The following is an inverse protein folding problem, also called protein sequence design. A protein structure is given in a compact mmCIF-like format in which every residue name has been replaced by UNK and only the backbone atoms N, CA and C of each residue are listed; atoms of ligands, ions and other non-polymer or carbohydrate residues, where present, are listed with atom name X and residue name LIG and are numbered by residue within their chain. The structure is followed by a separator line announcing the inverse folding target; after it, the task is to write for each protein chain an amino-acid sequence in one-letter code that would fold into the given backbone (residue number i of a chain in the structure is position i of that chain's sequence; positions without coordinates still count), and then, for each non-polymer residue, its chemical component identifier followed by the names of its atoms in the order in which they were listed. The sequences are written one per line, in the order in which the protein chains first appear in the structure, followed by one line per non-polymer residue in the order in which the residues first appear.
data_IF_572411579788
#
_entry.id   IF_572411579788
#
_cell.length_a   1.000
_cell.length_b   1.000
_cell.length_c   1.000
_cell.angle_alpha   90.00
_cell.angle_beta   90.00
_cell.angle_gamma   90.00
#
_symmetry.space_group_name_H-M   'P 1'
#
loop_
_entity.id
_entity.type
_entity.pdbx_description
1 polymer ?
#
# COMPACT_ATOMS: atom_id res chain seq x y z
N UNK A 1 -9.35 -19.22 -5.62
CA UNK A 1 -9.25 -18.60 -6.90
C UNK A 1 -9.56 -19.34 -7.96
N UNK A 2 -9.88 -19.43 -8.71
CA UNK A 2 -9.95 -20.43 -9.55
C UNK A 2 -9.28 -20.08 -11.20
N UNK A 3 -8.40 -21.37 -11.20
CA UNK A 3 -7.53 -20.98 -12.28
C UNK A 3 -7.59 -20.44 -13.68
N UNK A 4 -8.85 -20.51 -14.06
CA UNK A 4 -9.91 -19.39 -15.04
C UNK A 4 -9.46 -18.13 -14.71
N UNK A 5 -9.69 -17.56 -13.34
CA UNK A 5 -9.75 -16.30 -13.05
C UNK A 5 -8.28 -15.58 -13.21
N UNK A 6 -7.03 -16.95 -12.62
CA UNK A 6 -5.86 -16.38 -12.43
C UNK A 6 -5.33 -15.79 -13.97
N UNK A 7 -5.55 -17.02 -15.08
CA UNK A 7 -5.38 -17.07 -16.29
C UNK A 7 -5.89 -15.74 -16.87
N UNK A 8 -7.22 -15.51 -16.84
CA UNK A 8 -7.51 -13.67 -17.68
C UNK A 8 -6.73 -12.56 -16.58
N UNK A 9 -6.86 -12.79 -15.40
CA UNK A 9 -5.81 -11.62 -14.78
C UNK A 9 -4.42 -11.26 -15.85
N UNK A 10 -3.57 -12.61 -15.97
CA UNK A 10 -2.92 -12.70 -16.03
C UNK A 10 -1.92 -12.11 -18.08
N UNK A 11 -3.85 -12.20 -18.29
CA UNK A 11 -3.85 -11.91 -19.96
C UNK A 11 -3.66 -10.61 -19.86
N UNK A 12 -4.17 -9.58 -18.79
CA UNK A 12 -4.20 -8.74 -19.04
C UNK A 12 -3.02 -7.36 -18.65
N UNK A 13 -2.01 -7.32 -19.84
CA UNK A 13 -0.63 -6.88 -19.55
C UNK A 13 -0.34 -5.62 -20.33
N UNK A 14 -1.18 -4.95 -21.29
CA UNK A 14 -1.43 -3.46 -21.83
C UNK A 14 -2.27 -3.02 -21.35
N UNK A 15 -2.49 -1.70 -21.97
CA UNK A 15 -3.33 -0.55 -21.70
C UNK A 15 -4.92 -1.39 -22.57
N UNK A 16 -4.50 -1.72 -23.77
CA UNK A 16 -5.84 -2.43 -24.54
C UNK A 16 -5.95 -3.18 -23.85
N UNK A 17 -5.31 -4.43 -23.78
CA UNK A 17 -5.66 -5.86 -22.66
C UNK A 17 -6.83 -5.10 -21.50
N UNK A 18 -6.02 -3.73 -21.06
CA UNK A 18 -6.87 -3.66 -19.72
C UNK A 18 -8.32 -2.88 -20.16
N UNK A 19 -8.21 -1.91 -21.05
CA UNK A 19 -9.30 -1.83 -21.84
C UNK A 19 -10.80 -2.68 -22.27
N UNK A 20 -10.25 -3.61 -22.99
CA UNK A 20 -10.90 -4.41 -23.36
C UNK A 20 -11.59 -5.52 -21.91
N UNK A 21 -10.36 -5.69 -21.19
CA UNK A 21 -11.11 -6.95 -20.15
C UNK A 21 -12.06 -5.77 -19.36
N UNK A 22 -12.08 -4.82 -19.16
CA UNK A 22 -13.10 -4.17 -18.22
C UNK A 22 -14.20 -3.14 -19.00
N UNK A 23 -14.55 -2.97 -20.27
CA UNK A 23 -15.48 -2.60 -20.98
C UNK A 23 -17.15 -3.28 -20.25
N UNK A 24 -17.12 -4.56 -20.52
CA UNK A 24 -18.47 -4.91 -20.17
C UNK A 24 -18.44 -4.80 -18.58
N UNK A 25 -19.82 -4.17 -17.85
CA UNK A 25 -20.26 -3.84 -16.68
C UNK A 25 -20.68 -5.21 -15.57
N UNK A 26 -21.42 -5.91 -16.71
CA UNK A 26 -21.71 -7.49 -16.03
C UNK A 26 -20.63 -8.92 -16.24
N UNK A 27 -19.75 -8.50 -16.70
CA UNK A 27 -18.50 -9.17 -16.53
C UNK A 27 -17.17 -8.64 -15.82
N UNK A 28 -17.80 -7.24 -15.00
CA UNK A 28 -16.48 -6.53 -14.15
C UNK A 28 -17.19 -7.28 -12.80
N UNK A 29 -18.38 -7.14 -12.08
CA UNK A 29 -19.27 -7.60 -11.60
C UNK A 29 -18.91 -8.90 -11.29
N UNK A 30 -19.19 -9.91 -12.30
CA UNK A 30 -18.70 -11.19 -11.99
C UNK A 30 -17.12 -11.65 -11.83
N UNK A 31 -15.93 -10.45 -12.19
CA UNK A 31 -15.00 -10.60 -11.89
C UNK A 31 -14.58 -10.00 -10.29
N UNK A 32 -14.96 -9.21 -10.01
CA UNK A 32 -14.99 -8.73 -8.74
C UNK A 32 -15.50 -9.65 -7.36
N UNK A 33 -16.60 -10.25 -7.75
CA UNK A 33 -17.05 -11.34 -7.10
C UNK A 33 -16.17 -12.17 -7.25
N UNK A 34 -15.64 -13.05 -8.29
CA UNK A 34 -14.50 -14.30 -7.99
C UNK A 34 -13.30 -14.03 -7.32
N UNK A 35 -13.06 -12.48 -7.25
CA UNK A 35 -12.10 -11.74 -6.78
C UNK A 35 -12.08 -11.84 -5.39
N UNK A 36 -13.17 -11.18 -4.68
CA UNK A 36 -13.54 -11.14 -3.45
C UNK A 36 -14.46 -12.30 -2.51
N UNK A 37 -15.05 -13.19 -3.50
CA UNK A 37 -15.69 -14.17 -2.70
C UNK A 37 -14.99 -15.42 -3.72
N UNK A 38 -13.57 -15.71 -3.80
CA UNK A 38 -13.05 -16.65 -4.12
C UNK A 38 -13.52 -18.13 -3.97
N UNK A 39 -13.72 -18.37 -2.64
CA UNK A 39 -14.32 -19.69 -1.69
C UNK A 39 -16.11 -19.41 -1.67
N UNK A 40 -16.46 -18.89 -2.38
CA UNK A 40 -18.07 -18.06 -2.05
C UNK A 40 -18.22 -17.10 -1.46
N UNK A 41 -20.28 -16.65 -1.80
CA UNK A 41 -20.31 -15.51 -1.24
C UNK A 41 -20.82 -15.58 0.70
N UNK A 42 -19.90 -14.47 0.92
CA UNK A 42 -20.10 -14.26 2.35
C UNK A 42 -21.09 -13.72 2.74
N UNK A 43 -21.91 -13.62 3.72
CA UNK A 43 -22.72 -12.19 3.58
C UNK A 43 -22.04 -11.59 5.13
N UNK A 44 -21.98 -9.95 4.41
CA UNK A 44 -20.94 -9.27 5.12
C UNK A 44 -21.82 -8.80 6.69
N UNK A 45 -22.59 -8.97 6.73
CA UNK A 45 -23.45 -8.71 8.19
C UNK A 45 -23.35 -9.92 9.21
N UNK A 46 -23.79 -11.20 8.76
CA UNK A 46 -23.60 -12.49 9.60
C UNK A 46 -22.66 -13.36 9.59
N UNK A 47 -21.71 -13.51 8.56
CA UNK A 47 -20.84 -14.32 7.89
C UNK A 47 -21.36 -15.55 7.26
N UNK A 48 -23.07 -15.80 7.25
CA UNK A 48 -23.19 -16.93 6.67
C UNK A 48 -22.60 -16.96 5.21
N UNK A 49 -22.61 -18.34 4.45
CA UNK A 49 -22.09 -18.93 2.96
C UNK A 49 -23.61 -19.24 2.32
N UNK A 50 -24.29 -19.17 3.21
CA UNK A 50 -25.78 -19.17 2.83
C UNK A 50 -26.68 -18.09 2.24
N UNK A 51 -26.68 -17.97 0.57
CA UNK A 51 -27.46 -16.72 0.24
C UNK A 51 -28.24 -17.07 -1.06
N UNK A 52 -29.56 -15.92 -1.57
CA UNK A 52 -29.74 -16.48 -2.84
C UNK A 52 -29.67 -15.40 -3.80
N UNK A 53 -29.51 -15.66 -4.98
CA UNK A 53 -29.44 -14.21 -6.05
C UNK A 53 -31.08 -14.11 -6.23
N UNK A 54 -31.49 -12.10 -6.00
CA UNK A 54 -32.18 -12.09 -6.48
C UNK A 54 -32.27 -11.22 -7.80
N UNK A 55 -31.35 -11.33 -8.30
CA UNK A 55 -30.76 -10.54 -9.60
C UNK A 55 -31.77 -11.67 -10.56
N UNK A 56 -32.58 -11.03 -11.18
CA UNK A 56 -33.69 -12.03 -12.39
C UNK A 56 -34.93 -12.46 -12.23
N UNK A 57 -35.12 -12.21 -10.74
CA UNK A 57 -36.82 -12.63 -10.52
C UNK A 57 -37.39 -10.94 -10.86
N UNK A 58 -37.72 -11.07 -12.28
CA UNK A 58 -38.67 -9.88 -13.12
C UNK A 58 -39.75 -10.51 -13.21
N UNK A 59 -40.64 -10.42 -11.91
CA UNK A 59 -42.30 -9.57 -12.42
C UNK A 59 -42.35 -8.66 -11.87
N UNK A 60 -42.50 -7.59 -13.04
CA UNK A 60 -43.10 -6.60 -12.21
C UNK A 60 -41.80 -4.84 -12.54
N UNK A 61 -42.75 -3.65 -12.17
CA UNK A 61 -41.66 -2.80 -12.36
C UNK A 61 -40.94 -2.24 -12.03
N UNK A 62 -40.14 -2.89 -10.65
CA UNK A 62 -38.54 -2.93 -9.83
C UNK A 62 -37.93 -4.47 -10.20
N UNK A 63 -36.90 -4.12 -11.11
CA UNK A 63 -35.86 -4.72 -11.46
C UNK A 63 -35.07 -4.94 -10.21
N UNK A 64 -34.70 -5.81 -9.73
CA UNK A 64 -33.26 -6.10 -9.01
C UNK A 64 -32.26 -6.03 -9.12
N UNK A 65 -31.37 -5.14 -8.57
CA UNK A 65 -30.17 -4.49 -8.96
C UNK A 65 -29.28 -5.78 -9.14
N UNK A 66 -28.04 -5.87 -10.50
CA UNK A 66 -27.72 -6.69 -10.88
C UNK A 66 -26.66 -7.23 -9.69
N UNK A 67 -26.83 -8.54 -9.50
CA UNK A 67 -25.78 -8.82 -8.68
C UNK A 67 -26.41 -8.92 -7.10
N UNK A 68 -27.40 -8.42 -6.69
CA UNK A 68 -28.31 -8.61 -5.32
C UNK A 68 -28.41 -9.67 -5.20
N UNK A 69 -27.97 -10.06 -3.66
CA UNK A 69 -27.81 -11.01 -3.30
C UNK A 69 -29.03 -10.99 -1.90
N UNK A 70 -29.66 -11.91 -1.25
CA UNK A 70 -30.30 -11.97 0.11
C UNK A 70 -29.25 -13.23 0.89
N UNK A 71 -28.85 -12.88 2.16
CA UNK A 71 -28.41 -13.81 3.45
C UNK A 71 -29.91 -14.49 3.48
N UNK A 72 -29.84 -15.91 3.44
CA UNK A 72 -30.76 -17.24 4.05
C UNK A 72 -29.82 -18.04 5.32
N UNK A 73 -28.87 -17.28 6.23
CA UNK A 73 -28.93 -17.34 7.45
C UNK A 73 -30.02 -16.89 8.10
N UNK A 74 -30.25 -17.99 9.37
CA UNK A 74 -31.06 -17.54 10.34
C UNK A 74 -31.06 -16.44 10.66
N UNK A 75 -32.24 -15.73 10.66
CA UNK A 75 -32.68 -14.14 10.90
C UNK A 75 -31.72 -13.17 10.18
N UNK A 76 -30.83 -13.39 9.38
CA UNK A 76 -30.34 -12.51 8.95
C UNK A 76 -31.10 -11.30 8.10
N UNK A 77 -31.31 -12.25 6.99
CA UNK A 77 -32.20 -11.49 5.45
C UNK A 77 -31.25 -10.60 4.83
N UNK A 78 -30.15 -10.62 5.44
CA UNK A 78 -29.57 -8.72 4.67
C UNK A 78 -29.07 -8.90 2.90
N UNK A 79 -29.83 -8.24 2.46
CA UNK A 79 -29.47 -7.95 1.18
C UNK A 79 -28.03 -7.07 0.74
N UNK A 80 -27.37 -7.73 -0.27
CA UNK A 80 -26.02 -7.60 -0.50
C UNK A 80 -25.86 -8.05 -1.57
N UNK A 81 -24.60 -6.39 -2.39
CA UNK A 81 -23.49 -6.86 -3.29
C UNK A 81 -22.40 -7.07 -3.04
N UNK A 82 -21.73 -7.72 -4.26
CA UNK A 82 -20.29 -7.40 -3.58
C UNK A 82 -19.63 -5.83 -3.73
N UNK A 83 -20.02 -5.41 -3.62
CA UNK A 83 -19.72 -3.52 -3.10
C UNK A 83 -19.72 -3.61 -1.91
N UNK A 84 -20.75 -4.28 -1.33
CA UNK A 84 -21.65 -4.39 0.27
C UNK A 84 -20.14 -3.83 1.10
N UNK A 85 -20.26 -2.93 2.48
CA UNK A 85 -19.27 -2.76 3.15
C UNK A 85 -17.82 -3.27 2.21
N UNK A 86 -17.35 -2.69 1.51
CA UNK A 86 -16.62 -2.16 0.95
C UNK A 86 -15.93 -1.00 0.46
N UNK A 87 -15.24 -0.41 -0.23
CA UNK A 87 -14.73 1.18 -0.11
C UNK A 87 -15.86 1.36 -1.84
N UNK A 88 -15.88 0.34 -2.27
CA UNK A 88 -17.28 0.64 -3.55
C UNK A 88 -18.31 0.71 -3.12
N UNK A 89 -18.74 0.48 -1.69
CA UNK A 89 -20.32 0.63 -1.62
C UNK A 89 -21.20 2.25 -1.82
N UNK A 90 -22.26 1.79 -2.44
CA UNK A 90 -22.69 3.01 -2.93
C UNK A 90 -22.23 3.43 -3.81
N UNK A 91 -21.10 3.01 -4.67
CA UNK A 91 -20.83 3.81 -5.56
C UNK A 91 -21.72 3.98 -6.88
N UNK A 92 -21.56 4.88 -7.48
CA UNK A 92 -22.51 5.84 -8.65
C UNK A 92 -21.29 5.77 -9.82
N UNK A 93 -20.24 4.85 -9.84
CA UNK A 93 -19.32 4.84 -10.90
C UNK A 93 -19.13 3.72 -11.27
N UNK A 94 -19.41 3.21 -12.51
CA UNK A 94 -19.25 2.12 -13.30
C UNK A 94 -18.17 0.78 -12.43
N UNK A 95 -18.37 -0.48 -12.39
CA UNK A 95 -17.42 -1.02 -11.87
C UNK A 95 -16.23 -1.21 -12.85
N UNK A 96 -16.30 -1.29 -13.82
CA UNK A 96 -14.93 -1.03 -14.92
C UNK A 96 -14.18 0.30 -14.93
N UNK A 97 -14.91 1.34 -13.98
CA UNK A 97 -13.58 2.53 -14.08
C UNK A 97 -12.89 2.23 -12.81
N UNK A 98 -13.45 1.09 -11.86
CA UNK A 98 -13.11 1.09 -11.07
C UNK A 98 -11.68 0.06 -10.96
N UNK A 99 -11.96 -0.42 -12.02
CA UNK A 99 -11.15 -1.94 -12.08
C UNK A 99 -9.97 -1.59 -13.26
N UNK A 100 -10.29 -0.43 -14.11
CA UNK A 100 -9.53 0.55 -14.69
C UNK A 100 -8.58 1.27 -13.96
N UNK A 101 -9.08 1.96 -12.79
CA UNK A 101 -8.19 2.97 -11.55
C UNK A 101 -7.68 2.00 -10.94
N UNK A 102 -7.86 0.83 -10.31
CA UNK A 102 -7.27 -0.16 -10.00
C UNK A 102 -5.71 -0.67 -10.75
N UNK A 103 -5.85 -0.80 -11.73
CA UNK A 103 -5.07 -1.25 -12.58
C UNK A 103 -3.99 -0.13 -13.06
N UNK A 104 -4.59 0.77 -13.20
CA UNK A 104 -3.57 2.08 -13.54
C UNK A 104 -2.69 2.81 -12.55
N UNK A 105 -3.05 2.78 -11.46
CA UNK A 105 -2.51 3.04 -10.40
C UNK A 105 -1.30 2.01 -9.88
N UNK A 106 -1.71 0.36 -10.24
CA UNK A 106 -0.43 -0.65 -10.17
C UNK A 106 -0.02 -0.57 -11.14
N UNK A 107 -0.24 -0.23 -12.36
CA UNK A 107 0.78 0.03 -13.52
C UNK A 107 1.82 0.88 -12.98
N UNK A 108 1.60 2.14 -12.51
CA UNK A 108 2.78 3.52 -12.49
C UNK A 108 3.84 3.03 -11.13
N UNK A 109 5.10 3.05 -11.62
CA UNK A 109 6.04 2.91 -11.05
C UNK A 109 6.07 3.72 -9.61
N UNK A 110 6.01 4.82 -10.53
CA UNK A 110 6.09 6.28 -9.14
C UNK A 110 4.86 7.35 -8.34
N UNK A 111 3.44 6.27 -9.64
CA UNK A 111 2.48 7.22 -9.37
C UNK A 111 1.50 7.54 -10.16
N UNK A 112 -0.14 7.90 -9.56
CA UNK A 112 -0.70 8.65 -10.95
C UNK A 112 -1.10 9.67 -9.94
N UNK A 113 -1.50 10.75 -10.15
CA UNK A 113 -2.12 12.17 -9.77
C UNK A 113 -3.19 12.33 -10.47
N UNK A 114 -3.99 12.44 -9.49
CA UNK A 114 -5.62 12.64 -9.25
C UNK A 114 -6.00 13.10 -10.67
N UNK A 115 -5.21 14.60 -11.42
CA UNK A 115 -5.52 15.25 -12.96
C UNK A 115 -5.58 14.03 -13.61
N UNK A 116 -4.02 13.50 -13.61
CA UNK A 116 -3.81 12.28 -14.96
C UNK A 116 -4.89 10.38 -14.94
N UNK A 117 -5.06 10.45 -13.40
CA UNK A 117 -6.39 9.58 -13.21
C UNK A 117 -7.33 9.92 -13.90
N UNK A 118 -7.79 11.16 -13.63
CA UNK A 118 -9.14 11.75 -13.94
C UNK A 118 -9.11 11.41 -15.69
N UNK A 119 -8.00 11.78 -16.12
CA UNK A 119 -8.17 12.71 -17.83
C UNK A 119 -8.22 10.72 -18.37
N UNK A 120 -7.86 10.22 -17.61
CA UNK A 120 -7.28 8.63 -17.93
C UNK A 120 -8.32 7.79 -17.69
N UNK A 121 -9.40 8.26 -17.14
CA UNK A 121 -10.98 7.38 -16.90
C UNK A 121 -11.94 8.66 -17.38
N UNK A 122 -11.68 9.26 -17.72
CA UNK A 122 -13.01 10.58 -18.81
C UNK A 122 -13.77 10.84 -17.50
N UNK A 123 -13.33 10.68 -16.47
CA UNK A 123 -14.48 11.35 -14.89
C UNK A 123 -13.65 12.78 -14.51
N UNK A 124 -14.22 13.59 -13.48
CA UNK A 124 -14.28 14.52 -12.47
C UNK A 124 -12.77 14.32 -11.77
N UNK A 125 -11.95 15.41 -11.63
CA UNK A 125 -10.36 15.36 -11.08
C UNK A 125 -11.04 15.70 -9.06
N UNK A 126 -11.74 15.83 -8.68
CA UNK A 126 -12.20 15.44 -7.27
C UNK A 126 -13.21 14.16 -7.42
N UNK A 127 -13.78 13.31 -8.19
CA UNK A 127 -13.81 12.02 -8.14
C UNK A 127 -12.54 11.24 -7.87
N UNK A 128 -11.93 11.26 -9.18
CA UNK A 128 -10.66 10.71 -9.63
C UNK A 128 -9.51 10.99 -8.16
N UNK A 129 -9.79 12.04 -7.48
CA UNK A 129 -9.08 11.81 -5.95
C UNK A 129 -9.73 11.13 -5.13
N UNK A 130 -11.07 11.53 -4.36
CA UNK A 130 -11.80 10.68 -3.98
C UNK A 130 -11.47 8.52 -4.07
N UNK A 131 -11.47 8.35 -5.60
CA UNK A 131 -11.14 7.11 -6.15
C UNK A 131 -10.28 6.67 -5.51
N UNK A 132 -9.02 7.93 -6.05
CA UNK A 132 -7.38 7.19 -5.62
C UNK A 132 -7.29 6.92 -3.99
N UNK A 133 -8.03 7.73 -3.29
CA UNK A 133 -8.16 7.53 -1.45
C UNK A 133 -8.44 6.78 -1.40
N UNK A 134 -9.71 5.95 -1.95
CA UNK A 134 -10.27 4.66 -1.74
C UNK A 134 -9.83 3.60 -1.75
N UNK A 135 -8.71 3.97 -2.88
CA UNK A 135 -8.04 2.46 -3.47
C UNK A 135 -6.67 2.72 -2.49
N UNK A 136 -6.39 3.51 -2.32
CA UNK A 136 -5.17 3.48 -1.27
C UNK A 136 -5.25 3.29 0.26
N UNK A 137 -6.56 3.34 0.62
CA UNK A 137 -7.06 2.81 2.09
C UNK A 137 -7.00 1.23 1.78
N UNK A 138 -7.52 0.70 0.74
CA UNK A 138 -7.47 -0.69 0.23
C UNK A 138 -6.11 -1.32 0.06
N UNK A 139 -4.95 -0.02 -0.01
CA UNK A 139 -3.78 -0.43 -0.44
C UNK A 139 -2.96 -0.84 1.31
N UNK A 140 -3.79 -0.50 1.93
CA UNK A 140 -3.05 -0.42 3.68
C UNK A 140 -2.87 -2.11 3.78
N UNK A 141 -1.93 -2.39 4.96
CA UNK A 141 -1.34 -3.71 5.13
C UNK A 141 -1.41 -3.70 6.53
N UNK A 142 -2.14 -4.75 6.94
CA UNK A 142 -2.62 -4.37 8.53
C UNK A 142 -1.19 -5.91 9.45
N UNK A 143 -0.81 -6.80 8.57
CA UNK A 143 -0.19 -8.16 9.33
C UNK A 143 1.43 -7.51 9.75
N UNK A 144 1.51 -7.75 10.90
CA UNK A 144 2.55 -7.30 11.71
C UNK A 144 3.97 -7.57 11.13
N UNK A 145 5.21 -7.15 10.40
CA UNK A 145 6.29 -7.30 9.69
C UNK A 145 7.20 -7.87 10.29
N UNK A 146 7.88 -9.56 10.40
CA UNK A 146 8.60 -10.55 10.92
C UNK A 146 10.24 -10.47 10.37
N UNK A 147 10.80 -10.98 10.70
CA UNK A 147 12.14 -11.31 10.03
C UNK A 147 12.88 -10.49 9.86
N UNK A 148 13.57 -10.07 9.60
CA UNK A 148 14.92 -8.92 9.68
C UNK A 148 14.09 -7.88 9.03
N UNK A 149 13.80 -6.56 10.00
CA UNK A 149 13.16 -5.21 9.97
C UNK A 149 13.92 -3.99 10.11
N UNK A 150 13.90 -3.33 9.10
CA UNK A 150 15.13 -2.02 9.55
C UNK A 150 14.29 -0.62 9.63
N UNK A 151 14.12 0.38 10.27
CA UNK A 151 13.61 1.25 10.60
C UNK A 151 14.42 2.59 10.83
N UNK A 152 13.64 3.39 10.01
CA UNK A 152 14.43 4.79 9.94
C UNK A 152 13.15 6.02 10.20
N UNK A 153 13.50 6.84 10.48
CA UNK A 153 13.12 8.67 10.62
C UNK A 153 13.32 9.32 10.11
N UNK A 154 11.94 9.82 8.91
CA UNK A 154 12.19 11.09 7.86
C UNK A 154 11.43 12.06 8.23
N UNK A 155 11.56 13.08 7.43
CA UNK A 155 10.36 14.58 7.34
C UNK A 155 9.81 14.40 5.96
N UNK A 156 8.58 14.63 5.86
CA UNK A 156 7.71 14.89 4.82
C UNK A 156 7.22 16.40 4.79
N UNK A 157 7.06 17.15 4.29
CA UNK A 157 6.66 18.59 3.81
C UNK A 157 7.87 19.88 2.86
N UNK A 158 6.86 20.67 2.78
CA UNK A 158 7.60 21.89 2.18
C UNK A 158 9.13 22.50 3.25
N UNK A 159 9.84 23.42 2.78
CA UNK A 159 10.77 24.14 3.35
C UNK A 159 10.08 25.13 4.22
N UNK A 160 10.17 24.90 5.43
CA UNK A 160 9.75 25.96 6.55
C UNK A 160 9.85 27.35 5.91
N UNK A 161 8.76 28.35 5.41
CA UNK A 161 8.54 29.41 5.20
C UNK A 161 9.56 30.38 6.31
N UNK A 162 10.23 31.08 6.54
CA UNK A 162 10.98 32.20 7.07
C UNK A 162 9.82 33.18 7.84
N UNK A 163 10.07 33.14 9.24
CA UNK A 163 8.73 34.74 9.90
C UNK A 163 7.18 34.49 9.58
N UNK A 164 7.03 32.94 9.75
CA UNK A 164 5.34 32.94 10.10
C UNK A 164 5.34 32.17 11.22
N UNK A 165 4.47 32.77 12.38
CA UNK A 165 4.12 32.38 13.60
C UNK A 165 5.07 31.60 14.45
N UNK A 166 6.01 32.06 14.93
CA UNK A 166 7.13 31.49 15.64
C UNK A 166 8.39 31.71 15.60
N UNK A 167 9.05 31.40 16.94
CA UNK A 167 10.99 31.60 16.69
C UNK A 167 11.21 30.22 15.36
N UNK A 168 12.13 31.05 14.27
CA UNK A 168 12.66 29.48 13.52
C UNK A 168 13.18 28.49 14.08
N UNK A 169 12.73 27.29 12.91
CA UNK A 169 13.53 26.02 14.21
C UNK A 169 14.74 25.87 13.98
N UNK A 170 15.21 26.12 15.73
CA UNK A 170 16.82 26.73 15.99
C UNK A 170 17.59 24.89 16.24
N UNK A 171 18.63 25.32 15.08
CA UNK A 171 19.96 24.75 15.30
C UNK A 171 19.82 24.51 17.14
N UNK A 172 19.35 23.26 17.93
CA UNK A 172 19.83 23.01 19.02
C UNK A 172 18.98 23.58 20.28
N UNK A 173 18.14 24.67 20.87
CA UNK A 173 17.79 25.32 21.51
C UNK A 173 17.20 23.74 21.85
N UNK A 174 17.28 23.65 23.75
CA UNK A 174 16.51 21.94 24.39
C UNK A 174 15.15 22.44 24.28
N UNK A 175 14.54 21.16 23.99
CA UNK A 175 12.90 21.29 24.02
C UNK A 175 12.19 21.85 22.33
N UNK A 176 12.83 22.69 21.58
CA UNK A 176 12.44 22.93 20.51
C UNK A 176 12.55 22.26 19.25
N UNK A 177 11.42 22.12 18.52
CA UNK A 177 11.52 20.92 17.02
C UNK A 177 12.30 21.69 16.10
N UNK A 178 13.18 21.05 15.66
CA UNK A 178 14.21 21.23 14.57
C UNK A 178 13.91 21.49 12.96
N UNK A 179 12.66 21.23 13.12
CA UNK A 179 11.80 21.33 11.86
C UNK A 179 10.19 21.90 11.77
N UNK A 180 9.74 22.17 10.87
CA UNK A 180 8.56 22.58 10.69
C UNK A 180 7.87 21.23 9.96
N UNK A 181 9.06 20.33 8.92
CA UNK A 181 8.18 19.24 8.46
C UNK A 181 7.91 18.13 9.45
N UNK A 182 6.45 17.30 8.97
CA UNK A 182 5.94 16.45 9.31
C UNK A 182 6.96 15.53 9.68
N UNK A 183 7.50 15.18 10.90
CA UNK A 183 7.99 13.61 11.03
C UNK A 183 7.34 12.16 10.88
N UNK A 184 7.75 11.29 9.99
CA UNK A 184 7.69 9.96 9.46
C UNK A 184 8.47 8.87 10.17
N UNK A 185 7.86 7.83 10.24
CA UNK A 185 8.37 6.94 10.94
C UNK A 185 8.36 5.93 9.63
N UNK A 186 9.65 5.24 9.10
CA UNK A 186 9.47 4.55 8.12
C UNK A 186 10.08 3.28 8.78
N UNK A 187 9.27 1.75 8.26
CA UNK A 187 9.30 -0.09 8.64
C UNK A 187 9.79 -0.50 7.38
N UNK A 188 10.57 -1.06 7.12
CA UNK A 188 11.02 -1.77 5.64
C UNK A 188 11.49 -3.73 6.33
N UNK A 189 10.92 -4.47 6.17
CA UNK A 189 10.73 -5.93 6.08
C UNK A 189 11.85 -6.20 4.81
N UNK A 190 13.22 -6.99 5.53
CA UNK A 190 13.68 -7.23 3.97
C UNK A 190 13.42 -8.53 3.45
N UNK A 191 13.84 -8.71 2.18
CA UNK A 191 13.90 -10.39 1.92
C UNK A 191 13.84 -11.40 2.47
N UNK A 192 13.15 -12.33 2.93
CA UNK A 192 13.83 -13.83 3.55
C UNK A 192 14.93 -14.09 3.29
N UNK A 193 15.28 -14.20 1.88
CA UNK A 193 16.37 -14.78 1.17
C UNK A 193 16.79 -14.22 0.09
N UNK A 194 17.73 -14.53 -0.40
CA UNK A 194 17.91 -13.99 -2.80
C UNK A 194 18.01 -14.70 -3.37
N UNK A 195 16.92 -15.27 -3.48
CA UNK A 195 16.55 -16.10 -4.08
C UNK A 195 15.63 -15.79 -5.23
N UNK A 196 15.89 -16.30 -6.95
CA UNK A 196 14.66 -15.57 -7.69
C UNK A 196 13.60 -16.54 -7.53
N UNK A 197 12.77 -15.46 -7.73
CA UNK A 197 11.21 -15.57 -7.14
C UNK A 197 10.69 -15.25 -5.94
N UNK A 198 11.51 -15.15 -4.88
CA UNK A 198 11.35 -14.65 -3.61
C UNK A 198 10.76 -13.13 -3.75
N UNK A 199 9.84 -13.11 -2.90
CA UNK A 199 9.26 -11.59 -2.30
C UNK A 199 10.05 -10.40 -1.59
N UNK A 200 9.74 -9.41 -2.39
CA UNK A 200 11.05 -8.55 -2.34
C UNK A 200 11.28 -7.72 -0.59
N UNK A 201 9.88 -7.94 0.29
CA UNK A 201 9.61 -7.98 1.33
C UNK A 201 8.39 -6.65 1.54
N UNK A 202 8.29 -6.15 2.49
CA UNK A 202 7.10 -5.03 2.83
C UNK A 202 7.83 -4.13 3.09
N UNK A 203 7.22 -2.40 2.87
CA UNK A 203 7.77 -1.57 3.27
C UNK A 203 6.41 -0.64 3.66
N UNK A 204 6.68 0.20 5.06
CA UNK A 204 5.63 1.08 5.59
C UNK A 204 6.09 2.48 6.03
N UNK A 205 5.13 3.40 6.33
CA UNK A 205 5.18 4.59 6.57
C UNK A 205 4.01 4.85 7.21
N UNK A 206 4.37 5.80 8.39
CA UNK A 206 2.80 6.80 9.11
C UNK A 206 3.85 7.83 9.62
N UNK A 207 2.95 8.73 9.59
CA UNK A 207 3.43 10.14 10.39
C UNK A 207 2.90 9.75 11.68
N UNK A 208 4.08 10.71 12.50
CA UNK A 208 4.21 10.48 13.88
C UNK A 208 3.86 12.25 14.53
N UNK A 209 3.37 12.05 15.82
CA UNK A 209 3.93 13.91 16.20
C UNK A 209 5.24 14.19 16.48
N UNK A 210 5.66 13.12 16.76
CA UNK A 210 7.65 13.18 16.69
C UNK A 210 8.11 12.27 16.86
N UNK A 211 9.56 12.17 16.52
CA UNK A 211 10.10 10.71 16.70
C UNK A 211 10.73 10.23 18.40
N UNK A 212 9.69 10.78 19.08
CA UNK A 212 9.96 9.94 20.31
C UNK A 212 9.94 8.40 21.04
N UNK A 213 10.15 7.99 21.90
CA UNK A 213 10.15 6.47 22.37
C UNK A 213 8.98 6.09 22.06
N UNK A 214 7.85 7.26 22.69
CA UNK A 214 6.65 6.47 23.22
C UNK A 214 5.61 6.38 21.61
N UNK A 215 6.01 7.21 21.05
CA UNK A 215 5.59 7.87 19.37
C UNK A 215 6.46 6.23 18.48
N UNK A 216 7.26 6.46 18.85
CA UNK A 216 7.64 4.98 17.60
C UNK A 216 7.51 3.59 18.22
N UNK A 217 7.34 3.62 19.73
CA UNK A 217 6.57 2.39 20.23
C UNK A 217 5.00 1.96 19.56
N UNK A 218 4.40 3.07 19.54
CA UNK A 218 3.31 3.17 18.84
C UNK A 218 3.13 2.21 17.47
N UNK A 219 3.82 2.86 17.03
CA UNK A 219 4.00 1.90 15.57
C UNK A 219 4.28 1.04 15.54
N UNK A 220 5.48 0.73 16.00
CA UNK A 220 6.49 -0.52 16.13
C UNK A 220 5.41 -1.87 16.71
N UNK A 221 4.94 -1.62 17.56
CA UNK A 221 3.71 -2.10 18.39
C UNK A 221 2.77 -2.62 17.90
N UNK A 222 2.40 -1.75 16.56
CA UNK A 222 1.64 -1.99 15.26
C UNK A 222 1.90 -3.09 14.40
N UNK A 223 3.11 -2.53 13.63
CA UNK A 223 3.60 -2.94 12.84
C UNK A 223 4.83 -4.12 12.27
N UNK A 224 5.36 -4.22 13.78
CA UNK A 224 6.39 -5.14 13.68
C UNK A 224 6.01 -6.32 14.84
N UNK A 225 6.39 -7.35 14.35
CA UNK A 225 6.68 -8.55 15.17
C UNK A 225 7.82 -8.51 16.35
N UNK A 226 7.06 -8.87 17.72
CA UNK A 226 8.46 -8.87 18.49
C UNK A 226 9.48 -10.45 18.18
N UNK A 227 9.34 -11.04 17.23
CA UNK A 227 10.21 -11.77 17.03
C UNK A 227 11.09 -11.13 16.05
N UNK A 228 11.38 -9.80 15.25
CA UNK A 228 11.75 -9.79 14.35
C UNK A 228 12.94 -9.23 14.72
N UNK A 229 14.03 -9.53 13.94
CA UNK A 229 15.18 -8.86 14.01
C UNK A 229 15.32 -7.41 13.89
N UNK A 230 15.46 -6.30 14.50
CA UNK A 230 15.48 -5.00 14.19
C UNK A 230 16.72 -4.62 14.20
N UNK A 231 16.67 -3.58 12.83
CA UNK A 231 18.15 -3.12 12.80
C UNK A 231 17.41 -1.18 12.04
N UNK A 232 18.61 -0.66 13.27
CA UNK A 232 18.07 0.70 13.03
C UNK A 232 19.61 1.73 12.95
N UNK A 233 19.45 3.21 13.08
CA UNK A 233 20.53 3.60 13.62
C UNK A 233 20.36 3.94 15.18
N UNK A 234 21.40 4.81 15.54
CA UNK A 234 21.81 4.70 16.81
C UNK A 234 20.78 6.03 17.63
N UNK A 235 19.75 6.24 16.59
CA UNK A 235 19.11 7.42 17.56
C UNK A 235 18.37 6.67 19.05
N UNK A 236 18.43 7.74 19.82
CA UNK A 236 18.01 6.98 21.34
C UNK A 236 16.73 6.82 21.81
N UNK A 237 15.58 6.88 20.94
CA UNK A 237 14.25 6.34 20.75
C UNK A 237 14.66 4.90 20.17
N UNK A 238 15.42 4.48 19.31
CA UNK A 238 15.32 3.15 19.08
C UNK A 238 15.96 2.12 19.40
N UNK A 239 17.42 2.87 19.69
CA UNK A 239 18.12 1.85 20.66
C UNK A 239 17.26 1.44 22.47
N UNK A 240 16.47 2.75 22.36
CA UNK A 240 15.63 2.12 24.38
C UNK A 240 14.25 1.09 23.41
N UNK A 241 13.85 1.03 22.43
CA UNK A 241 12.91 0.24 21.92
C UNK A 241 13.35 -0.91 21.48
N UNK A 242 14.35 -1.18 21.14
CA UNK A 242 15.42 -2.19 20.56
C UNK A 242 15.11 -3.61 21.60
N UNK A 243 15.59 -3.01 22.54
CA UNK A 243 15.19 -4.27 23.78
C UNK A 243 14.18 -5.02 24.41
N UNK A 244 12.66 -4.61 23.29
CA UNK A 244 11.44 -5.02 23.21
C UNK A 244 11.29 -6.34 22.19
N UNK A 245 12.55 -6.39 21.24
CA UNK A 245 12.78 -7.22 20.42
C UNK A 245 13.70 -8.72 20.47
N UNK A 246 13.67 -9.45 20.24
CA UNK A 246 14.53 -10.56 20.23
C UNK A 246 15.55 -10.26 19.66
N UNK A 247 16.11 -9.86 18.73
CA UNK A 247 17.15 -8.84 18.34
C UNK A 247 17.56 -7.33 17.81
N UNK A 248 18.09 -6.84 18.50
CA UNK A 248 18.41 -5.47 17.91
C UNK A 248 19.47 -5.10 17.50
N UNK A 249 20.02 -4.23 16.24
CA UNK A 249 21.47 -4.12 15.92
C UNK A 249 21.39 -2.93 15.34
N UNK A 250 22.83 -2.03 15.74
CA UNK A 250 22.70 -0.56 15.33
C UNK A 250 23.53 -0.28 14.60
N UNK A 251 23.37 0.61 13.35
CA UNK A 251 24.74 1.22 12.66
C UNK A 251 25.20 3.02 13.18
N UNK A 252 26.36 3.09 13.45
CA UNK A 252 26.97 4.42 13.91
C UNK A 252 26.99 5.57 12.59
N UNK A 253 26.22 5.89 12.31
CA UNK A 253 26.23 7.18 11.02
C UNK A 253 27.13 8.17 11.92
N UNK A 254 27.11 8.64 12.41
CA UNK A 254 28.32 9.66 13.33
C UNK A 254 29.79 9.19 13.59
N UNK A 255 29.90 7.75 12.70
CA UNK A 255 31.66 7.46 13.00
C UNK A 255 31.71 6.82 11.51
N UNK A 256 30.76 7.62 10.46
CA UNK A 256 31.13 6.44 9.29
C UNK A 256 30.86 5.29 9.15
N UNK A 257 29.74 4.73 9.86
CA UNK A 257 29.77 3.30 9.90
C UNK A 257 28.05 2.65 9.30
N UNK A 258 28.23 2.74 8.02
CA UNK A 258 26.88 2.89 7.37
C UNK A 258 26.45 0.89 7.23
N UNK A 259 27.31 0.21 6.87
CA UNK A 259 27.39 -0.99 7.07
C UNK A 259 28.23 -1.82 7.49
N UNK A 260 27.81 -2.45 9.14
CA UNK A 260 28.57 -4.23 9.49
C UNK A 260 28.01 -5.09 9.11
N UNK A 261 28.60 -6.06 8.30
CA UNK A 261 28.04 -7.06 7.49
C UNK A 261 26.63 -7.23 7.10
N UNK A 262 25.77 -7.83 7.28
CA UNK A 262 24.42 -7.87 7.46
C UNK A 262 23.44 -6.89 7.90
N UNK A 263 24.23 -5.45 8.87
CA UNK A 263 23.56 -4.72 9.75
C UNK A 263 23.34 -3.85 8.93
N UNK A 264 22.42 -2.95 8.36
CA UNK A 264 22.43 -1.52 7.83
C UNK A 264 20.68 -0.80 7.81
N UNK A 265 20.77 0.25 7.71
CA UNK A 265 19.01 0.90 7.79
C UNK A 265 18.86 1.25 5.62
N UNK A 266 19.86 0.26 5.05
CA UNK A 266 19.54 1.25 3.49
C UNK A 266 18.28 0.77 2.49
N UNK A 267 17.65 -0.24 3.21
CA UNK A 267 16.40 -0.83 2.32
C UNK A 267 15.22 0.58 3.09
N UNK A 268 15.67 0.96 4.63
CA UNK A 268 14.47 1.80 5.06
C UNK A 268 14.99 3.33 4.32
N UNK A 269 15.94 3.58 4.10
CA UNK A 269 16.57 4.65 3.62
C UNK A 269 16.15 5.27 2.00
N UNK A 270 16.27 4.00 1.33
CA UNK A 270 16.20 3.43 -0.18
C UNK A 270 14.37 3.93 -0.20
N UNK A 271 13.75 3.44 0.85
CA UNK A 271 12.26 3.61 1.24
C UNK A 271 11.73 4.97 1.12
N UNK A 272 12.61 5.84 2.47
CA UNK A 272 12.13 7.17 2.24
C UNK A 272 12.45 7.92 0.95
N UNK A 273 13.82 8.49 0.37
CA UNK A 273 13.92 8.22 -1.10
C UNK A 273 13.03 8.09 -1.81
N UNK A 274 12.26 6.59 -1.85
CA UNK A 274 11.10 6.85 -3.11
C UNK A 274 9.79 7.53 -2.83
N UNK A 275 9.79 7.75 -1.27
CA UNK A 275 8.64 8.51 -1.13
C UNK A 275 8.62 9.79 -1.00
N UNK A 276 10.09 10.94 -1.40
CA UNK A 276 10.56 11.86 -1.35
C UNK A 276 10.43 12.00 -3.08
N UNK A 277 10.90 11.25 -3.85
CA UNK A 277 10.41 11.26 -4.99
C UNK A 277 9.74 10.99 -5.73
N UNK A 278 8.92 10.62 -5.00
CA UNK A 278 7.36 10.30 -5.65
C UNK A 278 6.47 11.49 -5.15
N UNK A 279 6.44 12.25 -4.07
CA UNK A 279 6.04 13.64 -3.40
C UNK A 279 6.40 14.58 -4.79
N UNK A 280 7.62 14.69 -4.95
CA UNK A 280 8.48 15.81 -5.27
C UNK A 280 7.61 15.66 -7.00
N UNK A 281 7.80 14.93 -7.62
CA UNK A 281 7.64 14.23 -9.03
C UNK A 281 6.53 13.82 -9.30
N UNK A 282 5.29 13.42 -8.21
CA UNK A 282 4.26 12.95 -9.14
C UNK A 282 2.75 13.71 -8.57
N UNK A 283 2.43 13.41 -7.21
CA UNK A 283 1.95 14.70 -6.22
C UNK A 283 2.25 16.01 -6.14
N UNK A 284 3.28 16.18 -6.03
CA UNK A 284 3.61 17.73 -5.92
C UNK A 284 4.02 18.27 -3.97
N UNK A 285 2.95 17.90 -4.05
CA UNK A 285 1.91 18.27 -2.27
C UNK A 285 1.08 16.61 -1.81
N UNK A 286 1.43 16.65 -0.77
CA UNK A 286 0.45 15.24 0.34
C UNK A 286 0.31 16.35 1.38
N UNK A 287 -1.02 16.72 1.60
CA UNK A 287 -1.25 16.89 3.38
C UNK A 287 -0.83 16.20 3.64
N UNK A 288 -0.23 16.42 5.59
CA UNK A 288 0.08 15.50 6.63
C UNK A 288 -1.32 14.74 6.67
N UNK A 289 -2.76 15.17 6.68
CA UNK A 289 -4.08 14.32 6.99
C UNK A 289 -4.34 13.47 6.25
N UNK A 290 -3.67 13.48 4.73
CA UNK A 290 -3.48 12.10 4.10
C UNK A 290 -2.32 11.44 4.02
N UNK A 291 -1.46 11.92 4.38
CA UNK A 291 0.02 11.28 3.95
C UNK A 291 -0.08 9.77 3.94
N UNK A 292 -0.39 9.44 5.24
CA UNK A 292 -0.81 7.58 5.40
C UNK A 292 -1.42 6.75 4.37
N UNK A 293 -2.18 7.77 4.06
CA UNK A 293 -3.17 6.88 2.47
C UNK A 293 -1.62 6.72 1.56
N UNK A 294 -1.31 7.84 1.22
CA UNK A 294 0.31 7.80 -0.03
C UNK A 294 1.52 6.82 0.09
N UNK A 295 1.58 7.08 1.14
CA UNK A 295 2.42 5.92 2.05
C UNK A 295 2.06 4.34 1.58
N UNK A 296 0.73 3.98 1.67
CA UNK A 296 -0.10 2.72 1.81
C UNK A 296 0.29 2.42 0.26
N UNK A 297 0.33 3.37 -0.70
CA UNK A 297 0.22 3.22 -2.01
C UNK A 297 1.63 2.80 -2.20
N UNK A 298 2.70 3.70 -1.63
CA UNK A 298 4.20 3.72 -1.90
C UNK A 298 4.41 2.30 -1.39
N UNK A 299 4.20 1.91 -0.43
CA UNK A 299 4.64 0.80 0.20
C UNK A 299 3.99 -0.78 0.03
N UNK A 300 2.67 -0.63 -0.66
CA UNK A 300 2.08 -1.98 -1.58
C UNK A 300 3.24 -1.83 -2.66
N UNK A 301 3.29 -0.75 -3.83
CA UNK A 301 4.57 -0.95 -4.75
C UNK A 301 6.04 -1.68 -4.71
N UNK A 302 5.82 -1.43 -3.18
CA UNK A 302 7.11 -1.52 -2.78
C UNK A 302 7.41 -3.50 -2.65
N UNK A 303 6.37 -4.03 -1.81
CA UNK A 303 5.97 -5.06 -2.23
C UNK A 303 5.48 -6.01 -2.94
N UNK A 304 5.00 -5.67 -3.77
CA UNK A 304 4.70 -5.93 -5.22
C UNK A 304 5.81 -6.17 -6.13
N UNK A 305 6.97 -6.69 -5.54
CA UNK A 305 8.19 -7.22 -6.59
C UNK A 305 8.88 -8.54 -5.41
N UNK A 306 9.26 -8.73 -6.88
CA UNK A 306 9.80 -10.22 -6.96
C UNK A 306 11.47 -10.18 -7.31
N UNK A 307 11.97 -11.13 -6.35
CA UNK A 307 13.61 -11.13 -6.94
C UNK A 307 14.19 -11.76 -7.68
N UNK A 308 14.50 -11.16 -9.22
CA UNK A 308 15.49 -11.69 -10.81
C UNK A 308 16.49 -12.40 -10.43
N UNK A 309 16.78 -12.40 -11.88
CA UNK A 309 18.40 -12.18 -11.70
C UNK A 309 19.26 -11.71 -11.40
N UNK A 310 20.57 -11.96 -11.02
CA UNK A 310 21.48 -10.86 -10.34
C UNK A 310 21.81 -10.33 -11.88
N UNK A 311 22.14 -8.75 -12.16
CA UNK A 311 22.57 -8.51 -12.98
C UNK A 311 24.67 -8.21 -12.24
N UNK A 312 25.18 -8.16 -13.23
CA UNK A 312 26.60 -7.95 -12.60
C UNK A 312 27.59 -7.35 -13.87
N UNK A 313 27.97 -5.87 -13.34
CA UNK A 313 28.15 -4.74 -13.89
C UNK A 313 29.52 -4.38 -13.22
N UNK A 314 31.01 -4.60 -14.64
CA UNK A 314 32.32 -4.13 -14.07
C UNK A 314 32.05 -2.55 -14.24
N UNK A 315 32.99 -1.74 -13.11
CA UNK A 315 32.99 -0.45 -12.88
C UNK A 315 34.23 -0.03 -13.30
N UNK A 316 34.70 1.38 -14.27
CA UNK A 316 36.22 1.42 -14.59
C UNK A 316 37.13 1.46 -13.99
N UNK A 317 37.06 1.31 -12.70
CA UNK A 317 38.10 0.91 -12.12
C UNK A 317 38.30 -0.97 -11.69
N UNK A 318 37.35 -1.69 -12.72
CA UNK A 318 37.67 -2.65 -13.14
C UNK A 318 37.12 -3.86 -12.19
N UNK A 319 36.28 -3.11 -10.87
CA UNK A 319 35.29 -3.89 -9.83
C UNK A 319 34.03 -4.78 -10.25
N UNK A 320 33.90 -5.88 -10.07
CA UNK A 320 32.77 -6.06 -10.33
C UNK A 320 31.76 -6.09 -9.24
N UNK A 321 30.52 -5.56 -9.72
CA UNK A 321 29.52 -5.09 -8.86
C UNK A 321 28.01 -5.57 -8.99
N UNK A 322 27.45 -6.66 -8.65
CA UNK A 322 26.18 -7.43 -8.66
C UNK A 322 25.02 -6.52 -8.08
N UNK A 323 23.86 -6.27 -9.08
CA UNK A 323 22.90 -5.73 -8.87
C UNK A 323 21.69 -6.71 -9.16
N UNK A 324 20.75 -6.94 -8.00
CA UNK A 324 18.99 -7.85 -8.04
C UNK A 324 18.73 -6.91 -8.90
N UNK A 325 17.79 -7.74 -10.05
CA UNK A 325 17.26 -6.88 -10.53
C UNK A 325 16.04 -7.71 -10.15
N UNK A 326 14.51 -6.89 -10.30
CA UNK A 326 13.53 -6.74 -9.18
C UNK A 326 12.37 -6.88 -10.41
N UNK A 327 11.84 -8.45 -10.69
CA UNK A 327 10.90 -7.68 -11.33
C UNK A 327 8.93 -7.57 -10.97
N UNK A 328 8.43 -7.17 -11.51
CA UNK A 328 6.99 -6.84 -10.73
C UNK A 328 6.10 -8.19 -11.08
N UNK A 329 5.15 -8.09 -10.08
CA UNK A 329 3.70 -8.88 -10.05
C UNK A 329 2.74 -7.74 -11.40
N UNK A 330 1.85 -8.31 -11.81
CA UNK A 330 1.20 -7.77 -13.13
C UNK A 330 0.02 -7.31 -12.61
N UNK A 331 0.09 -5.80 -12.64
CA UNK A 331 -1.33 -4.98 -12.37
C UNK A 331 -2.45 -5.47 -12.12
N UNK A 332 -2.86 -6.67 -12.74
CA UNK A 332 -4.13 -7.37 -12.73
C UNK A 332 -4.04 -8.52 -11.93
N UNK A 333 -2.89 -8.65 -11.64
CA UNK A 333 -2.81 -10.20 -10.40
C UNK A 333 -3.27 -9.29 -9.16
N UNK A 334 -2.39 -8.53 -9.12
CA UNK A 334 -2.45 -7.54 -8.12
C UNK A 334 -3.33 -6.96 -7.67
N UNK A 335 -4.89 -6.52 -8.43
CA UNK A 335 -5.93 -6.21 -8.19
C UNK A 335 -6.80 -7.11 -7.04
N UNK A 336 -6.21 -7.99 -7.18
CA UNK A 336 -6.63 -9.35 -6.13
C UNK A 336 -5.94 -9.05 -4.52
N UNK A 337 -4.70 -8.76 -4.63
CA UNK A 337 -4.23 -8.75 -3.55
C UNK A 337 -4.98 -7.28 -2.61
N UNK A 338 -5.03 -6.24 -3.66
CA UNK A 338 -5.73 -4.80 -3.21
C UNK A 338 -7.23 -5.46 -2.92
N UNK A 339 -8.00 -6.13 -3.53
CA UNK A 339 -9.82 -6.35 -3.26
C UNK A 339 -9.59 -7.42 -1.48
N UNK A 340 -8.29 -8.30 -1.08
CA UNK A 340 -8.66 -8.66 -0.19
C UNK A 340 -8.47 -7.86 1.41
N UNK A 341 -8.50 -6.94 1.47
CA UNK A 341 -8.73 -5.44 2.21
C UNK A 341 -9.95 -5.28 2.66
N UNK A 342 -10.35 -5.44 1.21
CA UNK A 342 -11.77 -4.19 1.03
C UNK A 342 -13.28 -4.17 1.90
N UNK A 343 -13.22 -5.93 2.46
CA UNK A 343 -14.03 -6.12 2.86
C UNK A 343 -14.29 -5.30 4.64
N UNK A 344 -14.94 -4.81 5.29
CA UNK A 344 -15.30 -4.12 6.06
C UNK A 344 -14.83 -2.51 6.49
N UNK A 345 -14.20 -2.02 5.16
CA UNK A 345 -13.49 -0.88 4.96
C UNK A 345 -14.29 0.13 4.84
N UNK A 346 -15.54 -0.33 4.73
CA UNK A 346 -16.53 1.27 3.97
C UNK A 346 -15.94 2.64 4.16
N UNK A 347 -16.52 3.65 3.29
CA UNK A 347 -15.84 4.71 3.26
C UNK A 347 -16.93 5.95 3.64
#
# INVERSE_FOLDING_TARGET
MSEAVHLFLSSIRTVDDMIMAFADEERCRRLLEAMIWPDGRACPACGSTRSIALAGRDTGRHRARPGLYQCSGTDCRFQFTVTTRTPLHSTKLPLGIWLKAMWLILQSDKGLSSVRLAEALGISQPTAWRLGHALRLMMAQDDPLGGTVEIDGFYVGGEPKKGVDGPDPGRGRKGLRKTLKTPVLAVVQRPTDDLPGSPAGAARASVVKNLSANETARVLEKDVQRTAHLISDEWKSFVALGHNFVTHETVRHSKQEYVRGDVHANSAEGFNSRVRRTVAGVFHHISPEHADLYFHEIGFRWSQRIAGKKAYRRTRDGRMKSRRLWSRVTPALQIRHLLRGAQGQQI
#
